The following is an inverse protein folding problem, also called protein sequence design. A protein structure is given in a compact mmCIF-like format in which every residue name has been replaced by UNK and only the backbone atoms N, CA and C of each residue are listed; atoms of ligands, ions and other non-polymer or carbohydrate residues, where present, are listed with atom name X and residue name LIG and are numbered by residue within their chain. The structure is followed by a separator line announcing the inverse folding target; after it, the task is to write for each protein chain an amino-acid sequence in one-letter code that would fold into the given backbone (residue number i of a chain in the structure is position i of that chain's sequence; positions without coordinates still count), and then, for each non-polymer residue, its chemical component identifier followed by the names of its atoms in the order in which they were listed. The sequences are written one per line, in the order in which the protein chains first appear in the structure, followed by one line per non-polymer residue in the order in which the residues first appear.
data_IF_712706652286
#
_entry.id   IF_712706652286
#
_cell.length_a   1.000
_cell.length_b   1.000
_cell.length_c   1.000
_cell.angle_alpha   90.00
_cell.angle_beta   90.00
_cell.angle_gamma   90.00
#
_symmetry.space_group_name_H-M   'P 1'
#
loop_
_entity.id
_entity.type
_entity.pdbx_description
1 polymer ?
#
# COMPACT_ATOMS: atom_id res chain seq x y z
N UNK A 1 5.19 -4.10 18.75
CA UNK A 1 5.38 -2.53 18.20
C UNK A 1 6.92 -2.43 18.18
N UNK A 2 7.62 -2.26 16.40
CA UNK A 2 8.89 -2.58 15.95
C UNK A 2 9.79 -1.46 16.78
N UNK A 3 10.87 -1.56 17.41
CA UNK A 3 11.31 -0.15 17.75
C UNK A 3 12.35 0.23 16.59
N UNK A 4 12.25 0.10 15.08
CA UNK A 4 13.09 0.27 13.91
C UNK A 4 12.58 1.61 13.50
N UNK A 5 11.79 2.39 13.75
CA UNK A 5 11.53 4.01 14.08
C UNK A 5 11.14 3.69 12.24
N UNK A 6 11.09 4.61 11.26
CA UNK A 6 10.08 4.82 10.23
C UNK A 6 11.47 3.76 8.61
N UNK A 7 10.80 3.30 8.14
CA UNK A 7 11.58 2.09 7.04
C UNK A 7 10.83 2.19 5.70
N UNK A 8 11.60 1.94 5.01
CA UNK A 8 11.49 2.71 3.67
C UNK A 8 10.72 0.85 2.53
N UNK A 9 9.71 1.33 2.17
CA UNK A 9 8.48 0.23 1.77
C UNK A 9 8.28 1.01 0.66
N UNK A 10 8.07 -0.08 -0.44
CA UNK A 10 7.31 0.05 -1.28
C UNK A 10 5.60 -0.17 -1.02
N UNK A 11 5.11 0.75 -1.70
CA UNK A 11 3.24 0.24 -1.69
C UNK A 11 2.40 0.91 -3.47
N UNK A 12 1.82 -0.36 -3.56
CA UNK A 12 1.18 -0.58 -4.63
C UNK A 12 -0.64 -0.50 -4.35
N UNK A 13 -0.92 0.49 -4.54
CA UNK A 13 -2.49 0.60 -4.68
C UNK A 13 -3.12 0.14 -6.19
N UNK A 14 -3.66 -0.66 -5.81
CA UNK A 14 -4.88 -1.96 -6.78
C UNK A 14 -6.13 -1.08 -6.23
N UNK A 15 -7.32 -1.59 -7.14
CA UNK A 15 -8.88 -1.12 -6.98
C UNK A 15 -9.52 -1.89 -5.73
N UNK A 16 -8.83 -2.89 -5.79
CA UNK A 16 -9.29 -3.69 -4.61
C UNK A 16 -8.66 -4.11 -3.32
N UNK A 17 -7.19 -3.59 -3.67
CA UNK A 17 -6.27 -4.20 -2.54
C UNK A 17 -4.77 -2.70 -2.32
N UNK A 18 -4.53 -3.22 -1.10
CA UNK A 18 -3.03 -2.43 -1.36
C UNK A 18 -1.74 -3.26 -0.88
N UNK A 19 -0.89 -3.58 -1.56
CA UNK A 19 0.42 -4.25 -1.75
C UNK A 19 1.33 -3.39 -0.97
N UNK A 20 2.21 -3.75 0.13
CA UNK A 20 3.11 -3.11 0.48
C UNK A 20 4.30 -4.28 0.69
N UNK A 21 5.48 -3.99 0.25
CA UNK A 21 7.03 -4.91 -0.50
C UNK A 21 8.38 -4.03 0.58
N UNK A 22 9.15 -5.06 0.38
CA UNK A 22 10.43 -4.32 1.02
C UNK A 22 11.69 -4.30 -0.45
N UNK A 23 12.21 -3.58 -0.49
CA UNK A 23 13.62 -4.25 -1.38
C UNK A 23 14.26 -5.60 -1.18
N UNK A 24 15.00 -6.39 -1.59
CA UNK A 24 15.40 -7.80 -1.09
C UNK A 24 16.73 -7.46 -1.97
N UNK A 25 17.37 -8.94 -1.67
CA UNK A 25 18.89 -8.64 -2.80
C UNK A 25 19.10 -8.33 -3.90
N UNK A 26 19.89 -7.76 -4.28
CA UNK A 26 19.74 -7.39 -5.96
C UNK A 26 18.41 -6.28 -6.39
N UNK A 27 17.65 -6.37 -7.63
CA UNK A 27 16.62 -5.38 -7.68
C UNK A 27 15.42 -6.30 -7.83
N UNK A 28 15.29 -7.02 -6.33
CA UNK A 28 13.93 -8.04 -6.30
C UNK A 28 13.07 -7.29 -5.24
N UNK A 29 11.87 -7.44 -5.20
CA UNK A 29 10.87 -7.02 -4.02
C UNK A 29 10.06 -8.35 -3.33
N UNK A 30 10.21 -8.21 -2.49
CA UNK A 30 9.50 -9.30 -1.43
C UNK A 30 8.40 -8.63 -0.65
N UNK A 31 7.44 -9.03 -1.13
CA UNK A 31 5.87 -8.74 -0.70
C UNK A 31 5.57 -8.86 0.51
N UNK A 32 5.84 -7.94 1.76
CA UNK A 32 5.30 -7.91 3.32
C UNK A 32 3.60 -8.45 3.41
N UNK A 33 3.15 -8.06 2.43
CA UNK A 33 1.22 -8.41 2.76
C UNK A 33 0.83 -7.35 1.50
N UNK A 34 -0.68 -7.49 1.94
CA UNK A 34 -1.36 -7.37 0.89
C UNK A 34 -2.71 -6.81 2.02
N UNK A 35 -3.37 -5.78 1.81
CA UNK A 35 -4.89 -5.09 2.55
C UNK A 35 -5.46 -5.07 1.88
N UNK A 36 -7.19 -5.61 1.75
CA UNK A 36 -7.95 -5.51 1.33
C UNK A 36 -8.51 -4.09 1.17
N UNK A 37 -8.54 -3.44 0.22
CA UNK A 37 -9.13 -1.75 0.06
C UNK A 37 -10.38 -1.71 1.06
N UNK A 38 -11.48 -2.91 0.66
CA UNK A 38 -12.89 -2.77 0.82
C UNK A 38 -13.00 -2.88 2.65
N UNK A 39 -12.11 -3.38 3.82
CA UNK A 39 -11.96 -4.16 4.85
C UNK A 39 -11.16 -2.61 5.58
N UNK A 40 -10.46 -2.12 4.74
CA UNK A 40 -9.30 -0.95 5.17
C UNK A 40 -10.38 0.52 5.65
N UNK A 41 -9.75 1.03 6.99
CA UNK A 41 -9.91 2.08 7.04
C UNK A 41 -8.33 2.93 7.11
N UNK A 42 -8.38 4.00 6.63
CA UNK A 42 -7.47 5.40 6.41
C UNK A 42 -8.49 6.48 7.64
N UNK A 43 -6.62 7.53 7.77
CA UNK A 43 -6.73 8.64 7.90
C UNK A 43 -5.71 9.44 8.51
N UNK A 44 -6.01 10.75 8.25
CA UNK A 44 -4.86 11.43 8.15
C UNK A 44 -4.22 11.92 9.39
N UNK A 45 -2.75 11.78 9.24
CA UNK A 45 -1.51 11.90 10.05
C UNK A 45 -1.25 10.52 11.20
N UNK A 46 -0.97 10.75 12.36
CA UNK A 46 -0.18 9.91 12.71
C UNK A 46 -0.60 9.11 14.26
N UNK A 47 -1.38 8.13 13.96
CA UNK A 47 -1.87 8.17 15.30
C UNK A 47 -1.36 7.48 16.40
N UNK A 48 0.04 7.21 15.75
CA UNK A 48 0.37 6.11 17.02
C UNK A 48 1.93 7.49 17.62
N UNK A 49 2.00 8.37 16.97
CA UNK A 49 3.26 9.68 17.41
C UNK A 49 4.40 8.83 17.07
N UNK A 50 4.66 8.73 16.32
CA UNK A 50 5.70 7.32 15.91
C UNK A 50 6.83 8.32 15.27
N UNK A 51 6.22 9.46 14.73
CA UNK A 51 7.24 10.70 13.93
C UNK A 51 7.04 12.28 14.78
N UNK A 52 7.99 12.32 14.11
CA UNK A 52 8.21 14.20 15.28
C UNK A 52 6.99 15.43 14.25
N UNK A 53 6.76 14.85 12.76
CA UNK A 53 5.64 15.77 11.68
C UNK A 53 4.46 14.93 11.33
N UNK A 54 3.43 14.74 11.90
CA UNK A 54 2.45 14.22 11.59
C UNK A 54 1.47 14.51 10.48
N UNK A 55 2.41 15.96 10.19
CA UNK A 55 1.46 16.33 8.84
C UNK A 55 1.70 15.71 7.75
N UNK A 56 2.97 15.28 7.50
CA UNK A 56 3.11 14.08 6.04
C UNK A 56 2.72 12.71 6.73
N UNK A 57 2.25 12.36 7.87
CA UNK A 57 2.07 11.08 7.94
C UNK A 57 -0.14 10.58 7.40
N UNK A 58 -0.13 9.83 7.14
CA UNK A 58 -1.43 8.89 7.33
C UNK A 58 -1.37 7.16 7.90
N UNK A 59 -2.11 7.03 8.63
CA UNK A 59 -2.44 6.00 9.01
C UNK A 59 -3.18 5.23 8.28
N UNK A 60 -3.13 4.05 8.23
CA UNK A 60 -3.71 2.76 7.96
C UNK A 60 -4.23 1.44 9.04
N UNK A 61 -5.08 1.00 8.22
CA UNK A 61 -5.78 0.13 9.79
C UNK A 61 -6.46 -1.16 8.82
N UNK A 62 -6.01 -2.35 9.06
CA UNK A 62 -6.34 -3.51 8.55
C UNK A 62 -6.21 -4.90 9.19
N UNK A 63 -7.75 -4.88 9.47
CA UNK A 63 -7.72 -6.37 10.40
C UNK A 63 -6.84 -6.66 11.53
N UNK A 64 -5.63 -6.96 11.69
CA UNK A 64 -5.34 -6.87 12.83
C UNK A 64 -3.89 -6.21 12.65
N UNK A 65 -3.50 -5.52 11.59
CA UNK A 65 -2.27 -4.57 11.10
C UNK A 65 -2.55 -3.36 11.27
N UNK A 66 -1.72 -2.51 11.99
CA UNK A 66 -1.88 -1.11 11.23
C UNK A 66 -0.69 -0.49 10.49
N UNK A 67 -0.41 0.13 9.92
CA UNK A 67 0.69 0.81 9.04
C UNK A 67 0.25 2.44 9.18
N UNK A 68 1.45 3.89 9.72
CA UNK A 68 1.97 5.07 9.97
C UNK A 68 2.78 5.02 8.52
N UNK A 69 2.34 5.74 7.72
CA UNK A 69 3.17 5.90 6.20
C UNK A 69 3.69 7.44 6.15
N UNK A 70 4.68 7.37 6.37
CA UNK A 70 4.91 8.95 6.07
C UNK A 70 5.60 8.79 4.60
N UNK A 71 4.77 10.47 3.50
CA UNK A 71 5.14 10.73 2.34
C UNK A 71 6.24 11.78 2.77
N UNK A 72 6.80 12.07 1.21
CA UNK A 72 7.94 12.98 1.04
C UNK A 72 7.28 14.78 1.26
N UNK A 73 5.83 14.84 0.95
CA UNK A 73 5.41 16.42 0.86
C UNK A 73 3.98 15.76 1.26
N UNK A 74 3.22 16.83 1.77
CA UNK A 74 1.53 17.09 1.79
C UNK A 74 0.96 16.73 0.83
N UNK A 75 1.72 17.61 -0.51
CA UNK A 75 0.83 16.95 -1.91
C UNK A 75 0.88 15.39 -2.21
N UNK A 76 1.94 14.85 -1.77
CA UNK A 76 1.87 13.32 -2.01
C UNK A 76 1.16 12.62 -1.29
N UNK A 77 1.11 13.04 0.03
CA UNK A 77 -0.04 12.44 0.87
C UNK A 77 -1.12 12.53 0.97
N UNK A 78 -1.86 13.76 0.77
CA UNK A 78 -2.84 14.00 0.10
C UNK A 78 -3.40 13.01 -1.14
N UNK A 79 -2.49 12.91 -1.69
CA UNK A 79 -2.51 12.05 -3.45
C UNK A 79 -3.28 10.84 -3.16
N UNK A 80 -2.09 10.30 -1.75
CA UNK A 80 -2.40 9.23 -1.85
C UNK A 80 -3.92 8.91 -0.72
N UNK A 81 -4.16 9.90 0.19
CA UNK A 81 -5.65 9.88 1.10
C UNK A 81 -6.68 9.80 -0.31
N UNK A 82 -6.45 10.74 -1.15
CA UNK A 82 -7.51 10.91 -2.87
C UNK A 82 -7.37 10.06 -3.16
N UNK A 83 -6.56 8.81 -3.67
CA UNK A 83 -6.79 8.01 -4.63
C UNK A 83 -7.11 6.85 -3.46
N UNK A 84 -6.71 6.43 -2.30
CA UNK A 84 -6.95 5.49 -1.16
C UNK A 84 -8.95 5.20 -1.35
N UNK A 85 -9.12 6.72 -0.95
CA UNK A 85 -10.59 7.12 -1.14
C UNK A 85 -11.31 6.73 -1.81
N UNK A 86 -10.93 7.16 -3.04
CA UNK A 86 -11.80 6.53 -4.26
C UNK A 86 -11.41 5.06 -4.32
N UNK A 87 -10.42 4.29 -4.28
CA UNK A 87 -10.48 2.94 -4.36
C UNK A 87 -11.39 2.47 -3.72
N UNK A 88 -11.80 2.86 -2.07
CA UNK A 88 -12.48 2.37 -1.22
C UNK A 88 -13.83 2.74 -1.69
N UNK A 89 -13.86 3.84 -2.28
CA UNK A 89 -15.16 3.98 -3.01
C UNK A 89 -15.93 3.06 -4.37
N UNK A 90 -15.03 2.60 -5.38
CA UNK A 90 -14.85 1.53 -6.30
C UNK A 90 -14.95 0.45 -5.89
N UNK A 91 -14.81 -0.10 -4.87
CA UNK A 91 -14.36 -1.32 -4.32
C UNK A 91 -15.60 -1.40 -3.20
N UNK A 92 -16.29 -0.74 -3.38
CA UNK A 92 -17.71 -0.84 -1.80
C UNK A 92 -18.61 -0.95 -3.74
N UNK A 93 -18.59 -0.37 -4.31
CA UNK A 93 -19.58 -0.64 -5.45
C UNK A 93 -19.32 -1.41 -6.26
N UNK A 94 -18.55 -2.17 -6.72
CA UNK A 94 -17.94 -3.79 -7.04
C UNK A 94 -18.79 -4.93 -6.52
N UNK A 95 -19.31 -5.27 -7.22
CA UNK A 95 -20.11 -6.80 -6.84
C UNK A 95 -18.56 -7.59 -6.44
N UNK A 96 -18.65 -8.55 -5.39
CA UNK A 96 -17.77 -9.09 -5.28
C UNK A 96 -17.65 -10.10 -6.01
N UNK A 97 -18.17 -10.93 -6.84
CA UNK A 97 -18.61 -11.48 -8.03
C UNK A 97 -17.43 -11.41 -8.89
N UNK A 98 -17.31 -9.99 -9.91
CA UNK A 98 -16.93 -9.29 -10.47
C UNK A 98 -15.28 -8.91 -10.43
N UNK A 99 -14.93 -8.84 -8.60
CA UNK A 99 -13.71 -9.19 -8.55
C UNK A 99 -12.70 -10.78 -9.30
N UNK A 100 -11.61 -10.05 -9.75
CA UNK A 100 -10.91 -11.64 -9.77
C UNK A 100 -11.06 -12.17 -8.50
N UNK A 101 -11.28 -13.22 -7.70
CA UNK A 101 -11.53 -13.70 -6.85
C UNK A 101 -9.88 -13.80 -6.62
N UNK A 102 -9.44 -13.37 -5.57
CA UNK A 102 -8.08 -12.94 -5.07
C UNK A 102 -7.47 -14.32 -5.11
N UNK A 103 -6.85 -14.06 -6.86
CA UNK A 103 -6.39 -15.89 -7.14
C UNK A 103 -5.29 -15.39 -5.76
N UNK A 104 -5.61 -16.76 -5.18
CA UNK A 104 -4.88 -17.80 -4.51
C UNK A 104 -3.42 -17.33 -5.42
N UNK A 105 -2.46 -16.61 -5.03
CA UNK A 105 -1.02 -16.45 -5.35
C UNK A 105 -1.04 -17.48 -4.20
N UNK A 106 -0.63 -18.88 -4.40
CA UNK A 106 0.01 -19.48 -3.77
C UNK A 106 1.00 -19.20 -3.95
N UNK A 107 1.84 -19.01 -2.48
CA UNK A 107 3.59 -18.13 -3.09
C UNK A 107 4.15 -18.92 -3.11
N UNK A 108 4.23 -18.93 -4.71
CA UNK A 108 5.55 -19.80 -5.68
C UNK A 108 6.31 -18.33 -6.36
N UNK A 109 7.39 -18.48 -5.40
CA UNK A 109 8.26 -17.24 -4.99
C UNK A 109 8.24 -15.96 -4.50
N UNK A 110 9.04 -16.01 -3.62
CA UNK A 110 9.19 -14.70 -2.35
C UNK A 110 9.22 -13.12 -3.08
N UNK A 111 9.50 -13.38 -4.25
CA UNK A 111 10.52 -12.17 -4.69
C UNK A 111 9.75 -11.73 -6.37
N UNK A 112 8.63 -10.90 -6.31
CA UNK A 112 8.78 -10.09 -7.47
C UNK A 112 9.42 -9.58 -8.24
N UNK A 113 10.13 -9.57 -9.63
CA UNK A 113 10.63 -8.88 -10.36
C UNK A 113 10.17 -7.67 -10.34
N UNK A 114 10.91 -6.42 -10.42
CA UNK A 114 10.46 -5.23 -10.83
C UNK A 114 9.22 -5.09 -11.86
N UNK A 115 10.16 -5.70 -12.82
CA UNK A 115 9.40 -5.57 -14.09
C UNK A 115 8.33 -6.33 -14.29
N UNK A 116 8.01 -7.31 -13.18
CA UNK A 116 6.24 -8.13 -13.00
C UNK A 116 5.60 -7.34 -12.50
N UNK A 117 5.98 -6.39 -11.64
CA UNK A 117 4.95 -5.71 -10.64
C UNK A 117 4.67 -3.94 -11.69
N UNK A 118 5.33 -3.82 -12.61
CA UNK A 118 5.55 -2.81 -13.63
C UNK A 118 3.92 -3.64 -14.85
N UNK A 119 4.11 -5.26 -15.05
CA UNK A 119 3.51 -5.55 -15.88
C UNK A 119 2.08 -5.58 -15.31
N UNK A 120 1.88 -6.29 -13.71
CA UNK A 120 0.40 -6.21 -13.26
C UNK A 120 -0.19 -4.74 -13.32
N UNK A 121 0.79 -3.43 -12.84
CA UNK A 121 -0.38 -2.49 -12.84
C UNK A 121 -0.35 -2.29 -14.60
N UNK A 122 0.68 -1.93 -15.10
CA UNK A 122 0.68 -2.16 -16.65
C UNK A 122 -0.86 -2.26 -17.25
N UNK A 123 -1.00 -3.88 -16.84
CA UNK A 123 -2.12 -4.97 -17.47
C UNK A 123 -3.74 -4.51 -16.66
N UNK A 124 -3.96 -3.49 -15.69
CA UNK A 124 -4.97 -3.02 -15.11
C UNK A 124 -5.54 -1.69 -15.37
N UNK A 125 -4.49 -0.90 -15.77
CA UNK A 125 -4.77 0.73 -16.30
C UNK A 125 -4.38 1.26 -15.39
N UNK A 126 -4.09 1.29 -14.06
CA UNK A 126 -4.13 1.71 -12.41
C UNK A 126 -3.40 2.97 -12.25
N UNK A 127 -3.94 3.68 -12.14
CA UNK A 127 -2.55 5.43 -11.56
C UNK A 127 -1.58 4.43 -10.64
N UNK A 128 -0.38 4.32 -11.58
CA UNK A 128 0.94 3.85 -10.94
C UNK A 128 1.26 5.24 -10.25
N UNK A 129 1.28 5.30 -8.87
CA UNK A 129 1.52 6.34 -8.01
C UNK A 129 2.97 5.91 -7.77
N UNK A 130 4.41 6.78 -8.17
CA UNK A 130 5.88 6.24 -8.42
C UNK A 130 6.16 5.74 -7.36
N UNK A 131 7.29 4.95 -7.11
CA UNK A 131 7.39 4.73 -5.85
C UNK A 131 8.15 5.30 -5.00
N UNK A 132 7.14 6.49 -4.55
CA UNK A 132 7.73 7.30 -3.75
C UNK A 132 8.32 6.60 -2.04
N UNK A 133 9.38 6.56 -1.72
CA UNK A 133 9.17 5.89 -0.44
C UNK A 133 8.88 6.34 1.00
N UNK A 134 7.64 5.50 1.29
CA UNK A 134 6.91 5.68 2.03
C UNK A 134 7.49 4.55 3.27
N UNK A 135 7.83 4.98 4.41
CA UNK A 135 8.64 5.07 5.49
C UNK A 135 7.26 4.43 6.15
N UNK A 136 7.56 3.21 7.07
CA UNK A 136 6.82 2.64 7.87
C UNK A 136 7.24 2.02 9.22
N UNK A 137 6.25 2.60 10.15
CA UNK A 137 6.70 2.29 11.88
C UNK A 137 6.37 0.95 12.08
#
# INVERSE_FOLDING_TARGET
WSNKGLVPRLFVLFSDSLIYAYRSHGNSFTINGFLPIRAMLFEDGDAYHVTNDPTLCLTIYGGNRSLVLSANSTAIKDLWLEEIAKASRIAKETKIEQLPRSASIKPASKSLPFALLLRLSAVSKESFIEPHLIMCG
#
